data_IF_837447372064
#
_entry.id   IF_837447372064
#
_cell.length_a   1.000
_cell.length_b   1.000
_cell.length_c   1.000
_cell.angle_alpha   90.00
_cell.angle_beta   90.00
_cell.angle_gamma   90.00
#
_symmetry.space_group_name_H-M   'P 1'
#
loop_
_entity.id
_entity.type
_entity.pdbx_description
1 polymer ?
#
# COMPACT_ATOMS: atom_id res chain seq x y z
N UNK A 1 42.76 36.58 -25.24
CA UNK A 1 42.03 35.56 -24.20
C UNK A 1 40.29 35.94 -23.78
N UNK A 2 39.93 34.47 -24.64
CA UNK A 2 39.30 33.56 -23.61
C UNK A 2 37.70 34.44 -22.83
N UNK A 3 36.51 33.91 -23.24
CA UNK A 3 35.55 33.96 -22.89
C UNK A 3 35.09 33.56 -21.21
N UNK A 4 34.34 34.35 -20.37
CA UNK A 4 34.28 33.80 -19.26
C UNK A 4 32.99 33.22 -19.34
N UNK A 5 32.77 32.13 -19.09
CA UNK A 5 31.37 31.68 -18.96
C UNK A 5 31.40 31.31 -17.30
N UNK A 6 29.74 31.55 -16.76
CA UNK A 6 29.12 30.65 -16.36
C UNK A 6 27.19 31.14 -16.60
N UNK A 7 27.05 30.43 -16.70
CA UNK A 7 25.53 30.65 -16.77
C UNK A 7 24.33 30.18 -15.79
N UNK A 8 23.17 30.80 -15.89
CA UNK A 8 22.37 30.17 -14.88
C UNK A 8 21.98 29.12 -14.16
N UNK A 9 21.64 29.43 -12.52
CA UNK A 9 20.24 28.84 -11.90
C UNK A 9 20.86 27.57 -11.36
N UNK A 10 19.92 27.65 -9.81
CA UNK A 10 20.38 26.80 -8.49
C UNK A 10 19.15 25.55 -9.12
N UNK A 11 20.34 24.58 -9.18
CA UNK A 11 19.55 22.98 -9.60
C UNK A 11 20.14 22.37 -8.30
N UNK A 12 19.74 21.72 -7.21
CA UNK A 12 19.89 20.28 -7.51
C UNK A 12 20.66 20.22 -6.19
N UNK A 13 20.30 19.98 -4.49
CA UNK A 13 21.04 19.58 -3.84
C UNK A 13 20.22 18.18 -3.02
N UNK A 14 21.03 16.96 -2.47
CA UNK A 14 20.33 16.00 -2.04
C UNK A 14 19.66 14.67 -2.56
N UNK A 15 19.56 14.47 -3.19
CA UNK A 15 18.95 12.58 -3.47
C UNK A 15 20.43 11.95 -3.73
N UNK A 16 21.62 11.63 -2.91
CA UNK A 16 22.63 10.16 -2.57
C UNK A 16 22.04 9.20 -3.33
N UNK A 17 22.13 9.25 -4.49
CA UNK A 17 21.92 7.64 -5.00
C UNK A 17 22.97 6.57 -5.08
N UNK A 18 23.24 5.97 -3.85
CA UNK A 18 23.74 4.77 -3.94
C UNK A 18 23.32 3.64 -4.52
N UNK A 19 23.14 3.63 -5.38
CA UNK A 19 23.24 1.98 -6.16
C UNK A 19 22.96 1.95 -8.00
N UNK A 20 23.78 3.11 -8.76
CA UNK A 20 23.44 3.14 -10.13
C UNK A 20 23.67 1.63 -10.63
N UNK A 21 23.90 0.51 -10.25
CA UNK A 21 24.10 -1.00 -11.26
C UNK A 21 22.49 -1.35 -10.97
N UNK A 22 21.29 -0.91 -10.63
CA UNK A 22 20.18 -1.63 -10.55
C UNK A 22 19.41 -0.93 -11.70
N UNK A 23 19.57 0.81 -11.99
CA UNK A 23 18.67 1.83 -12.79
C UNK A 23 18.88 1.25 -13.79
N UNK A 24 19.79 1.08 -14.08
CA UNK A 24 20.04 0.92 -16.34
C UNK A 24 19.52 -0.41 -16.40
N UNK A 25 19.36 -1.44 -15.26
CA UNK A 25 18.22 -2.44 -16.06
C UNK A 25 16.86 -2.70 -16.03
N UNK A 26 16.17 -1.35 -15.47
CA UNK A 26 15.29 -0.85 -14.81
C UNK A 26 14.72 0.13 -16.10
N UNK A 27 15.80 0.95 -16.74
CA UNK A 27 15.05 1.75 -17.80
C UNK A 27 15.12 1.11 -19.34
N UNK A 28 15.39 -0.39 -19.82
CA UNK A 28 15.75 -1.22 -20.86
C UNK A 28 14.56 -2.15 -20.98
N UNK A 29 14.17 -2.55 -19.78
CA UNK A 29 12.50 -3.23 -19.64
C UNK A 29 11.42 -2.45 -20.01
N UNK A 30 11.26 -1.13 -20.43
CA UNK A 30 10.25 -0.30 -20.90
C UNK A 30 9.50 -0.74 -21.78
N UNK A 31 9.75 -2.27 -22.63
CA UNK A 31 8.76 -2.61 -23.77
C UNK A 31 7.61 -3.98 -23.41
N UNK A 32 8.21 -4.40 -22.36
CA UNK A 32 7.58 -5.65 -22.63
C UNK A 32 6.83 -6.08 -21.58
N UNK A 33 6.67 -4.99 -20.09
CA UNK A 33 6.04 -5.26 -19.34
C UNK A 33 4.72 -4.03 -19.08
N UNK A 34 3.21 -4.15 -19.45
CA UNK A 34 2.29 -3.45 -18.86
C UNK A 34 2.20 -2.40 -17.69
N UNK A 35 3.58 -1.58 -17.54
CA UNK A 35 2.85 -0.73 -16.16
C UNK A 35 1.99 -0.14 -16.33
N UNK A 36 0.77 -0.50 -14.96
CA UNK A 36 -0.18 0.20 -15.26
C UNK A 36 -0.21 1.83 -15.06
N UNK A 37 -0.73 2.56 -16.32
CA UNK A 37 -0.30 4.07 -16.79
C UNK A 37 -0.90 4.83 -15.86
N UNK A 38 -1.50 4.48 -14.40
CA UNK A 38 -1.92 5.19 -13.84
C UNK A 38 -1.71 4.47 -12.42
N UNK A 39 -1.10 4.37 -11.01
CA UNK A 39 -0.79 3.39 -10.09
C UNK A 39 -1.93 4.03 -8.87
N UNK A 40 -2.19 5.27 -8.81
CA UNK A 40 -2.97 6.42 -8.55
C UNK A 40 -4.58 5.93 -9.09
N UNK A 41 -4.80 5.79 -9.85
CA UNK A 41 -6.34 5.47 -10.62
C UNK A 41 -6.66 3.73 -9.70
N UNK A 42 -5.61 2.89 -9.97
CA UNK A 42 -5.73 1.23 -9.83
C UNK A 42 -5.79 1.38 -7.93
N UNK A 43 -5.20 1.93 -7.55
CA UNK A 43 -5.37 1.83 -5.98
C UNK A 43 -6.76 2.63 -5.30
N UNK A 44 -7.88 3.52 -6.35
CA UNK A 44 -9.01 4.33 -6.53
C UNK A 44 -9.31 3.07 -6.57
N UNK A 45 -9.37 2.30 -7.33
CA UNK A 45 -10.43 0.96 -7.72
C UNK A 45 -10.25 0.21 -6.84
N UNK A 46 -9.31 -0.28 -6.17
CA UNK A 46 -8.98 -0.99 -5.20
C UNK A 46 -9.79 -0.51 -3.88
N UNK A 47 -9.55 0.50 -3.67
CA UNK A 47 -10.43 1.33 -2.36
C UNK A 47 -11.98 0.98 -2.45
N UNK A 48 -12.57 1.75 -4.03
CA UNK A 48 -13.71 2.05 -4.42
C UNK A 48 -14.06 0.44 -4.20
N UNK A 49 -13.85 -0.90 -4.83
CA UNK A 49 -13.80 -2.34 -5.12
C UNK A 49 -14.06 -3.01 -3.62
N UNK A 50 -13.64 -2.38 -2.49
CA UNK A 50 -13.59 -2.84 -1.05
C UNK A 50 -14.92 -2.22 -0.52
N UNK A 51 -14.88 -1.01 -0.66
CA UNK A 51 -16.35 -0.12 -0.13
C UNK A 51 -17.30 -0.74 -0.94
N UNK A 52 -17.30 -1.51 -1.67
CA UNK A 52 -18.86 -2.40 -2.84
C UNK A 52 -18.48 -3.46 -2.12
N UNK A 53 -17.58 -3.84 -1.39
CA UNK A 53 -17.55 -5.44 -0.93
C UNK A 53 -17.53 -6.77 -2.41
N UNK A 54 -16.79 -6.47 -3.37
CA UNK A 54 -16.56 -6.88 -4.66
C UNK A 54 -15.30 -7.55 -4.62
N UNK A 55 -15.61 -9.02 -4.34
CA UNK A 55 -13.83 -9.78 -4.15
C UNK A 55 -13.27 -9.97 -5.41
N UNK A 56 -14.29 -10.08 -6.32
CA UNK A 56 -13.79 -10.60 -7.72
C UNK A 56 -13.11 -9.16 -8.14
N UNK A 57 -13.53 -7.88 -8.11
CA UNK A 57 -12.72 -6.53 -8.24
C UNK A 57 -11.62 -6.29 -7.12
N UNK A 58 -11.34 -6.45 -6.03
CA UNK A 58 -10.37 -6.86 -5.75
C UNK A 58 -8.95 -7.57 -6.15
N UNK A 59 -9.59 -8.74 -6.14
CA UNK A 59 -8.57 -9.87 -6.70
C UNK A 59 -7.87 -8.90 -7.82
N UNK A 60 -9.00 -8.67 -8.97
CA UNK A 60 -8.58 -8.30 -10.05
C UNK A 60 -7.56 -6.47 -10.46
N UNK A 61 -8.05 -6.27 -9.22
CA UNK A 61 -7.13 -4.98 -9.10
C UNK A 61 -5.68 -4.92 -8.41
N UNK A 62 -5.53 -6.50 -7.72
CA UNK A 62 -4.09 -6.49 -7.36
C UNK A 62 -3.63 -7.44 -8.26
N UNK A 63 -4.14 -8.28 -8.53
CA UNK A 63 -3.64 -8.57 -10.08
C UNK A 63 -2.68 -7.48 -10.99
N UNK A 64 -3.89 -6.91 -11.46
CA UNK A 64 -3.57 -5.50 -11.55
C UNK A 64 -2.04 -4.98 -11.02
N UNK A 65 -1.41 -4.98 -10.14
CA UNK A 65 -0.68 -3.91 -9.62
C UNK A 65 -1.23 -2.93 -8.87
N UNK A 66 -2.09 -3.00 -8.32
CA UNK A 66 -2.72 -1.90 -7.13
C UNK A 66 -1.96 -2.13 -6.01
N UNK A 67 -1.85 -1.23 -4.85
CA UNK A 67 -0.72 -1.45 -3.93
C UNK A 67 -1.91 -1.77 -3.03
N UNK A 68 -1.83 -3.17 -2.22
CA UNK A 68 -2.47 -3.83 -0.98
C UNK A 68 -2.82 -2.58 0.20
N UNK A 69 -1.39 -1.56 0.40
CA UNK A 69 -1.37 -1.22 1.46
C UNK A 69 -2.39 0.35 1.39
N UNK A 70 -2.56 0.53 0.34
CA UNK A 70 -3.46 1.74 -0.14
C UNK A 70 -4.11 2.25 1.28
N UNK A 71 -4.22 4.05 1.83
CA UNK A 71 -4.92 4.41 2.43
C UNK A 71 -5.99 5.12 2.34
N UNK A 72 -7.34 5.19 2.09
CA UNK A 72 -8.15 5.99 1.70
C UNK A 72 -8.60 7.55 2.26
N UNK A 73 -9.46 8.16 1.86
CA UNK A 73 -9.36 9.70 2.31
C UNK A 73 -8.89 9.78 3.61
N UNK A 74 -8.96 9.34 4.48
CA UNK A 74 -9.14 9.46 5.80
C UNK A 74 -7.75 8.78 6.28
N UNK A 75 -7.08 8.62 5.82
CA UNK A 75 -5.79 7.54 5.84
C UNK A 75 -6.02 6.05 7.00
N UNK A 76 -7.00 5.17 6.58
CA UNK A 76 -7.59 4.38 6.72
C UNK A 76 -6.54 3.11 6.04
N UNK A 77 -5.62 2.39 6.06
CA UNK A 77 -5.30 1.35 5.43
C UNK A 77 -6.68 0.41 4.90
N UNK A 78 -6.43 -0.01 3.78
CA UNK A 78 -7.22 -0.99 3.23
C UNK A 78 -7.49 -2.11 3.74
N UNK A 79 -6.81 -3.09 4.35
CA UNK A 79 -7.15 -3.65 5.54
C UNK A 79 -7.63 -3.75 6.29
N UNK A 80 -7.79 -2.49 7.19
CA UNK A 80 -8.71 -2.01 8.47
C UNK A 80 -10.28 -1.98 7.69
N UNK A 81 -10.14 -1.20 6.49
CA UNK A 81 -11.62 -1.02 6.07
C UNK A 81 -11.92 -2.80 5.85
N UNK A 82 -11.68 -3.69 5.07
CA UNK A 82 -11.54 -4.98 4.73
C UNK A 82 -12.04 -5.69 5.87
N UNK A 83 -11.66 -5.17 6.99
CA UNK A 83 -12.38 -6.43 8.55
C UNK A 83 -13.58 -5.98 8.96
N UNK A 84 -13.71 -4.41 8.67
CA UNK A 84 -15.42 -4.16 8.41
C UNK A 84 -16.28 -4.72 7.69
N UNK A 85 -15.94 -5.40 6.82
CA UNK A 85 -16.59 -5.84 5.66
C UNK A 85 -16.69 -7.24 5.57
N UNK A 86 -15.91 -7.68 5.46
CA UNK A 86 -16.09 -9.48 4.99
C UNK A 86 -14.38 -9.95 4.91
N UNK A 87 -14.26 -10.80 5.84
CA UNK A 87 -13.54 -11.92 6.05
C UNK A 87 -12.58 -12.04 4.78
N UNK A 88 -13.15 -12.50 3.45
CA UNK A 88 -12.36 -12.87 2.66
C UNK A 88 -11.75 -11.72 1.98
N UNK A 89 -12.38 -10.29 2.18
CA UNK A 89 -11.45 -9.38 1.24
C UNK A 89 -9.92 -8.95 2.03
N UNK A 90 -10.24 -9.51 3.58
CA UNK A 90 -9.07 -9.51 4.63
C UNK A 90 -7.95 -10.45 4.22
N UNK A 91 -8.40 -11.69 3.62
CA UNK A 91 -7.85 -12.39 3.43
C UNK A 91 -6.98 -12.17 2.06
N UNK A 92 -7.85 -11.87 0.88
CA UNK A 92 -7.28 -10.98 -0.37
C UNK A 92 -6.27 -9.94 -0.46
N UNK A 93 -6.52 -9.55 0.92
CA UNK A 93 -5.51 -8.47 0.79
C UNK A 93 -4.49 -8.80 1.46
N UNK A 94 -4.40 -9.79 2.44
CA UNK A 94 -2.88 -10.40 3.13
C UNK A 94 -2.50 -11.43 2.28
N UNK A 95 -2.89 -12.10 0.89
CA UNK A 95 -2.73 -12.65 0.33
C UNK A 95 -2.18 -12.37 -1.35
N UNK A 96 -2.12 -10.57 -0.92
CA UNK A 96 -1.79 -9.57 -1.73
C UNK A 96 -0.77 -8.92 -1.21
N UNK A 97 -0.30 -9.38 -0.29
CA UNK A 97 0.99 -8.79 0.50
C UNK A 97 0.71 -7.23 0.96
N UNK A 98 -0.66 -7.16 1.77
CA UNK A 98 -0.91 -6.00 2.49
C UNK A 98 0.08 -5.98 3.91
N UNK A 99 0.62 -5.17 4.98
CA UNK A 99 1.04 -4.98 5.65
C UNK A 99 0.24 -5.24 6.84
N UNK A 100 -0.16 -6.28 7.56
CA UNK A 100 -0.90 -6.79 8.25
C UNK A 100 -0.97 -5.47 9.83
N UNK A 101 -0.03 -5.57 9.78
CA UNK A 101 0.37 -4.21 10.96
C UNK A 101 -0.02 -2.66 10.74
N UNK A 102 -0.58 -2.49 9.57
CA UNK A 102 -0.87 -0.85 9.17
C UNK A 102 -2.00 -0.65 10.05
N UNK A 103 -1.60 0.87 10.52
CA UNK A 103 -2.18 1.70 11.28
C UNK A 103 -3.09 2.85 10.75
N UNK A 104 -4.07 2.91 11.34
CA UNK A 104 -5.07 4.01 10.63
C UNK A 104 -4.21 5.13 11.68
N UNK A 105 -4.51 6.18 10.64
CA UNK A 105 -3.22 7.33 10.60
C UNK A 105 -4.27 8.59 12.08
N UNK A 106 -5.64 8.21 12.25
CA UNK A 106 -5.90 8.98 13.09
C UNK A 106 -6.05 8.40 14.53
N UNK A 107 -6.60 7.40 14.98
CA UNK A 107 -7.19 6.61 15.87
C UNK A 107 -5.76 5.24 16.39
N UNK A 108 -4.68 5.36 15.46
CA UNK A 108 -3.61 4.40 15.80
C UNK A 108 -4.21 2.68 15.99
N UNK A 109 -5.27 2.64 14.93
CA UNK A 109 -6.07 1.26 15.66
C UNK A 109 -5.08 0.38 14.19
N UNK A 110 -5.14 -0.76 14.64
CA UNK A 110 -4.22 -1.51 13.65
C UNK A 110 -5.77 -2.68 13.15
N UNK A 111 -5.54 -3.32 12.11
CA UNK A 111 -6.26 -4.47 11.93
C UNK A 111 -7.08 -5.31 13.12
N UNK A 112 -5.89 -5.74 13.59
CA UNK A 112 -5.97 -6.52 14.79
C UNK A 112 -6.84 -6.12 15.76
N UNK A 113 -6.97 -4.97 15.88
CA UNK A 113 -7.47 -4.34 17.18
C UNK A 113 -8.88 -4.25 16.69
N UNK A 114 -9.20 -3.93 15.53
CA UNK A 114 -10.53 -3.74 14.88
C UNK A 114 -11.01 -4.77 14.87
N UNK A 115 -10.29 -6.43 14.37
CA UNK A 115 -11.00 -7.48 14.11
C UNK A 115 -11.66 -7.88 15.68
N UNK A 116 -10.74 -7.80 16.96
CA UNK A 116 -11.16 -8.74 17.73
C UNK A 116 -13.10 -7.64 18.60
N UNK A 117 -13.27 -6.75 18.06
CA UNK A 117 -14.64 -6.60 17.94
C UNK A 117 -16.00 -7.52 16.92
N UNK A 118 -15.11 -8.05 16.31
CA UNK A 118 -16.01 -8.63 15.26
C UNK A 118 -15.92 -10.51 15.08
N UNK A 119 -15.11 -10.77 14.89
CA UNK A 119 -14.89 -12.41 14.95
C UNK A 119 -13.65 -13.26 15.50
N UNK A 120 -13.61 -14.03 15.88
CA UNK A 120 -12.13 -14.68 16.14
C UNK A 120 -11.41 -15.35 15.35
N UNK A 121 -12.09 -15.79 14.08
CA UNK A 121 -11.95 -16.46 13.04
C UNK A 121 -11.14 -15.00 12.35
N UNK A 122 -11.41 -13.54 12.37
CA UNK A 122 -10.27 -12.55 11.51
C UNK A 122 -9.17 -12.40 12.12
N UNK A 123 -9.79 -12.31 13.57
CA UNK A 123 -8.41 -12.48 14.86
C UNK A 123 -6.97 -13.40 14.40
N UNK A 124 -7.65 -15.15 14.29
CA UNK A 124 -6.72 -16.11 13.99
C UNK A 124 -6.54 -15.95 12.51
N UNK A 125 -6.82 -15.21 11.92
CA UNK A 125 -6.49 -15.34 10.68
C UNK A 125 -5.40 -13.84 10.56
N UNK A 126 -5.31 -12.81 11.19
CA UNK A 126 -4.22 -11.69 11.19
C UNK A 126 -3.19 -12.36 12.12
N UNK A 127 -3.42 -12.86 12.99
CA UNK A 127 -2.21 -13.77 13.52
C UNK A 127 -1.92 -14.53 12.70
N UNK A 128 -2.43 -15.86 12.07
CA UNK A 128 -1.59 -16.53 10.89
C UNK A 128 -0.71 -15.77 9.96
N UNK A 129 -0.76 -14.38 9.68
CA UNK A 129 -0.31 -13.43 9.05
C UNK A 129 0.36 -12.30 9.50
N UNK A 130 0.81 -12.63 11.06
CA UNK A 130 2.26 -11.73 11.81
C UNK A 130 1.48 -10.91 12.21
N UNK A 131 0.46 -10.72 13.05
CA UNK A 131 -0.18 -9.19 13.38
C UNK A 131 0.66 -9.34 14.66
N UNK A 132 1.07 -8.24 15.21
CA UNK A 132 1.45 -7.93 16.16
C UNK A 132 0.50 -7.83 17.39
N UNK A 133 0.28 -8.90 18.34
CA UNK A 133 -1.03 -8.52 19.59
C UNK A 133 -0.33 -7.64 20.24
N UNK A 134 0.89 -6.97 20.53
CA UNK A 134 1.35 -6.12 21.33
C UNK A 134 1.15 -4.52 20.56
N UNK A 135 0.43 -4.53 19.60
CA UNK A 135 -0.01 -2.93 18.74
C UNK A 135 -0.92 -2.50 19.38
N UNK A 136 -0.18 -1.22 20.23
CA UNK A 136 -1.01 0.08 20.70
C UNK A 136 -1.38 0.84 20.01
N UNK A 137 -2.58 1.27 20.40
CA UNK A 137 -3.53 2.49 19.80
C UNK A 137 -2.74 4.04 20.31
N UNK A 138 -3.04 4.80 19.78
CA UNK A 138 -2.60 6.09 19.92
C UNK A 138 -3.28 6.30 21.40
N UNK A 139 -3.81 5.97 21.82
CA UNK A 139 -4.87 5.70 23.44
C UNK A 139 -4.01 5.04 24.58
N UNK A 140 -3.16 4.28 24.31
CA UNK A 140 -2.02 3.69 24.83
C UNK A 140 -2.10 2.11 25.64
#
# INVERSE_FOLDING_TARGET
EKESELNNSPTTKSTSWLNFGSYLRISHLRSKKKFPADLGKLNKKLLHAIEKKNETKVSAALADGANPDVTDKNGSPALINAVMYSEILVKLLLDGGADVNAMNKHNGFSALVKAASYTETLVKLLLDHGADVNAKTNEG
#
